data_IF_828799111235
#
_entry.id   IF_828799111235
#
_cell.length_a   1.000
_cell.length_b   1.000
_cell.length_c   1.000
_cell.angle_alpha   90.00
_cell.angle_beta   90.00
_cell.angle_gamma   90.00
#
_symmetry.space_group_name_H-M   'P 1'
#
loop_
_entity.id
_entity.type
_entity.pdbx_description
1 polymer ?
#
# COMPACT_ATOMS: atom_id res chain seq x y z
N UNK A 1 -19.72 0.78 4.77
CA UNK A 1 -20.11 1.00 2.97
C UNK A 1 -20.54 0.36 2.65
N UNK A 2 -19.55 -0.56 2.10
CA UNK A 2 -20.39 -2.17 1.20
C UNK A 2 -21.03 -3.09 1.76
N UNK A 3 -21.24 -3.36 3.47
CA UNK A 3 -22.17 -4.28 4.33
C UNK A 3 -23.48 -3.19 4.11
N UNK A 4 -23.14 -2.09 3.96
CA UNK A 4 -24.65 -1.07 3.93
C UNK A 4 -25.09 -0.81 2.84
N UNK A 5 -24.92 -2.01 1.77
CA UNK A 5 -24.73 -1.28 0.47
C UNK A 5 -24.24 -0.17 -0.83
N UNK A 6 -23.23 -0.64 -1.59
CA UNK A 6 -23.29 0.47 -2.56
C UNK A 6 -23.78 -0.22 -4.07
N UNK A 7 -24.18 0.55 -4.74
CA UNK A 7 -24.56 -0.02 -5.83
C UNK A 7 -23.21 -0.36 -7.14
N UNK A 8 -23.50 -1.21 -7.92
CA UNK A 8 -22.76 -1.90 -8.45
C UNK A 8 -21.87 -2.33 -7.79
N UNK A 9 -21.92 -2.66 -6.68
CA UNK A 9 -20.37 -3.39 -5.57
C UNK A 9 -20.81 -4.32 -4.55
N UNK A 10 -20.33 -5.34 -4.30
CA UNK A 10 -20.53 -6.48 -3.61
C UNK A 10 -19.48 -6.78 -2.91
N UNK A 11 -19.67 -6.86 -1.39
CA UNK A 11 -18.41 -7.54 -0.53
C UNK A 11 -18.59 -9.20 -0.18
N UNK A 12 -17.64 -10.00 -1.28
CA UNK A 12 -18.29 -11.64 -1.25
C UNK A 12 -17.70 -12.33 -0.43
N UNK A 13 -16.56 -11.74 -0.24
CA UNK A 13 -15.57 -12.76 0.78
C UNK A 13 -14.86 -12.52 1.11
N UNK A 14 -13.76 -12.73 1.82
CA UNK A 14 -12.16 -12.06 2.75
C UNK A 14 -11.10 -12.73 2.89
N UNK A 15 -9.70 -12.69 2.63
CA UNK A 15 -8.96 -13.64 3.14
C UNK A 15 -8.43 -12.71 4.43
N UNK A 16 -7.86 -13.62 5.32
CA UNK A 16 -6.62 -13.09 6.45
C UNK A 16 -6.32 -14.23 7.08
N UNK A 17 -4.93 -13.71 7.75
CA UNK A 17 -4.17 -14.51 8.16
C UNK A 17 -4.48 -14.66 9.91
N UNK A 18 -5.25 -13.48 10.49
CA UNK A 18 -5.53 -13.84 11.63
C UNK A 18 -7.03 -14.42 11.67
N UNK A 19 -7.59 -15.85 11.11
CA UNK A 19 -9.10 -16.32 10.74
C UNK A 19 -9.49 -16.10 12.36
N UNK A 20 -9.83 -16.36 13.75
CA UNK A 20 -10.31 -15.76 14.67
C UNK A 20 -10.64 -14.64 14.67
N UNK A 21 -9.86 -13.32 14.35
CA UNK A 21 -10.23 -11.91 14.59
C UNK A 21 -10.87 -11.41 13.15
N UNK A 22 -10.94 -12.32 12.22
CA UNK A 22 -11.80 -11.95 11.07
C UNK A 22 -12.79 -12.92 11.20
N UNK A 23 -13.14 -13.98 12.16
CA UNK A 23 -14.49 -14.77 12.17
C UNK A 23 -15.36 -13.46 13.14
N UNK A 24 -14.51 -12.90 14.22
CA UNK A 24 -15.05 -12.17 15.03
C UNK A 24 -15.81 -10.44 14.18
N UNK A 25 -15.18 -10.56 13.78
CA UNK A 25 -15.38 -9.49 12.90
C UNK A 25 -16.30 -9.74 11.95
N UNK A 26 -16.79 -10.55 10.95
CA UNK A 26 -17.73 -10.60 10.33
C UNK A 26 -19.29 -10.91 10.71
N UNK A 27 -19.34 -11.70 12.42
CA UNK A 27 -20.45 -11.08 12.88
C UNK A 27 -21.04 -10.43 13.78
N UNK A 28 -19.89 -8.83 12.92
CA UNK A 28 -20.76 -7.58 13.10
C UNK A 28 -21.16 -6.79 11.52
N UNK A 29 -21.15 -7.61 10.34
CA UNK A 29 -21.49 -7.41 9.57
C UNK A 29 -22.60 -8.34 8.73
N UNK A 30 -23.77 -7.40 8.72
CA UNK A 30 -25.14 -7.33 8.28
C UNK A 30 -24.86 -9.02 6.76
N UNK A 31 -24.25 -8.53 6.09
CA UNK A 31 -24.00 -9.85 5.05
C UNK A 31 -23.66 -10.65 5.36
N UNK A 32 -23.67 -12.20 4.86
CA UNK A 32 -23.11 -13.69 5.23
C UNK A 32 -21.52 -12.98 4.58
N UNK A 33 -20.28 -13.18 4.77
CA UNK A 33 -19.29 -13.14 4.21
C UNK A 33 -18.40 -14.67 4.38
N UNK A 34 -17.86 -15.67 3.37
CA UNK A 34 -16.96 -16.49 3.55
C UNK A 34 -15.31 -15.60 3.72
N UNK A 35 -14.65 -16.78 4.48
CA UNK A 35 -13.09 -16.87 4.68
C UNK A 35 -12.82 -17.94 3.98
N UNK A 36 -11.90 -16.76 2.81
CA UNK A 36 -11.38 -18.34 1.99
C UNK A 36 -9.66 -18.00 1.82
N UNK A 37 -9.00 -18.54 0.98
CA UNK A 37 -7.45 -18.13 0.63
C UNK A 37 -7.04 -17.15 -0.06
N UNK A 38 -6.45 -16.48 -0.70
CA UNK A 38 -5.89 -15.14 -1.59
C UNK A 38 -6.03 -16.01 -2.64
N UNK A 39 -5.99 -17.16 -2.99
CA UNK A 39 -5.98 -17.97 -4.38
C UNK A 39 -7.53 -18.10 -4.84
N UNK A 40 -8.64 -18.13 -3.42
CA UNK A 40 -10.04 -18.43 -3.71
C UNK A 40 -10.68 -17.05 -4.09
N UNK A 41 -10.43 -16.05 -3.25
CA UNK A 41 -10.59 -14.73 -3.69
C UNK A 41 -10.55 -14.26 -4.98
N UNK A 42 -9.23 -14.39 -4.95
CA UNK A 42 -8.55 -13.91 -6.43
C UNK A 42 -9.01 -14.77 -7.57
N UNK A 43 -9.88 -15.89 -7.27
CA UNK A 43 -10.75 -16.04 -8.44
C UNK A 43 -11.92 -16.31 -9.19
N UNK A 44 -12.85 -15.94 -7.17
CA UNK A 44 -14.26 -15.51 -7.19
C UNK A 44 -14.22 -14.21 -7.40
N UNK A 45 -13.59 -13.26 -6.85
CA UNK A 45 -13.69 -11.62 -7.12
C UNK A 45 -13.24 -11.55 -8.49
N UNK A 46 -14.18 -10.11 -9.28
CA UNK A 46 -13.29 -9.17 -10.02
C UNK A 46 -12.70 -8.10 -9.86
N UNK A 47 -12.66 -7.98 -8.33
CA UNK A 47 -11.82 -6.59 -7.57
C UNK A 47 -11.38 -7.26 -6.77
N UNK A 48 -10.02 -7.22 -6.00
CA UNK A 48 -9.52 -7.68 -5.15
C UNK A 48 -8.36 -6.38 -4.22
N UNK A 49 -9.13 -6.19 -3.07
CA UNK A 49 -9.15 -5.34 -2.56
C UNK A 49 -7.78 -5.68 -1.13
N UNK A 50 -6.75 -4.88 -1.52
CA UNK A 50 -5.22 -5.13 -0.74
C UNK A 50 -5.07 -4.19 0.43
N UNK A 51 -5.20 -4.30 1.50
CA UNK A 51 -5.19 -3.54 3.12
C UNK A 51 -4.28 -4.97 4.02
N UNK A 52 -3.32 -5.64 3.58
CA UNK A 52 -2.55 -6.40 4.13
C UNK A 52 -1.12 -5.89 4.62
N UNK A 53 -0.44 -6.54 5.65
CA UNK A 53 1.05 -6.08 5.33
C UNK A 53 1.56 -6.30 4.48
N UNK A 54 2.63 -5.31 4.02
CA UNK A 54 3.62 -5.46 3.03
C UNK A 54 3.89 -7.10 2.22
N UNK A 55 4.09 -8.05 3.49
CA UNK A 55 4.85 -9.34 3.59
C UNK A 55 4.18 -10.58 2.34
N UNK A 56 2.74 -10.36 2.26
CA UNK A 56 1.75 -11.24 2.15
C UNK A 56 1.39 -10.49 -0.03
N UNK A 57 2.08 -9.28 -0.13
CA UNK A 57 1.87 -8.02 -1.39
C UNK A 57 1.88 -8.85 -2.48
N UNK A 58 3.31 -9.68 -2.33
CA UNK A 58 3.63 -10.22 -3.93
C UNK A 58 2.79 -11.14 -4.34
N UNK A 59 2.48 -11.92 -3.23
CA UNK A 59 1.13 -13.57 -3.00
C UNK A 59 -0.17 -12.91 -3.93
N UNK A 60 -0.62 -11.68 -3.07
CA UNK A 60 -1.70 -11.03 -3.55
C UNK A 60 -1.87 -10.50 -4.81
N UNK A 61 -0.72 -9.60 -5.37
CA UNK A 61 -0.85 -9.23 -6.69
C UNK A 61 -0.70 -10.63 -7.89
N UNK A 62 0.10 -11.54 -7.58
CA UNK A 62 -0.08 -12.27 -8.37
C UNK A 62 -0.72 -13.25 -8.72
N UNK A 63 -1.35 -13.44 -7.62
CA UNK A 63 -3.02 -14.20 -7.62
C UNK A 63 -3.94 -13.77 -8.55
N UNK A 64 -4.09 -11.98 -7.82
CA UNK A 64 -5.31 -11.38 -8.81
C UNK A 64 -4.24 -11.01 -10.04
N UNK A 65 -3.60 -10.58 -10.41
CA UNK A 65 -2.46 -10.17 -11.61
C UNK A 65 -2.86 -11.34 -12.95
N UNK A 66 -2.27 -12.97 -12.46
CA UNK A 66 -2.77 -13.52 -13.25
C UNK A 66 -4.22 -14.41 -13.88
N UNK A 67 -4.94 -13.93 -13.05
CA UNK A 67 -6.63 -14.35 -13.34
C UNK A 67 -7.26 -12.63 -14.08
N UNK A 68 -6.03 -11.81 -14.55
CA UNK A 68 -6.54 -10.57 -15.73
C UNK A 68 -7.88 -9.99 -14.57
N UNK A 69 -7.22 -9.92 -13.28
CA UNK A 69 -8.18 -9.12 -12.37
C UNK A 69 -7.83 -7.98 -12.04
N UNK A 70 -8.94 -7.06 -11.15
CA UNK A 70 -8.53 -5.84 -10.74
C UNK A 70 -7.70 -6.14 -9.17
N UNK A 71 -6.92 -5.18 -9.15
CA UNK A 71 -6.05 -5.33 -7.90
C UNK A 71 -6.57 -3.74 -7.29
N UNK A 72 -6.80 -3.53 -6.63
CA UNK A 72 -6.95 -2.24 -5.46
C UNK A 72 -5.92 -2.13 -4.23
N UNK A 73 -4.70 -1.26 -4.34
CA UNK A 73 -4.00 -1.41 -3.31
C UNK A 73 -4.00 -0.40 -2.74
N UNK A 74 -3.41 -0.62 -1.24
CA UNK A 74 -3.17 1.01 -0.68
C UNK A 74 -1.13 0.72 -0.44
N UNK A 75 -0.54 -0.50 -0.79
CA UNK A 75 0.72 -1.24 -0.14
C UNK A 75 1.40 -0.45 -1.33
N UNK A 76 1.84 0.98 -1.59
CA UNK A 76 2.93 1.37 -2.57
C UNK A 76 4.30 1.00 -2.41
N UNK A 77 4.88 1.15 -1.20
CA UNK A 77 5.72 0.54 -1.37
C UNK A 77 5.59 -1.35 -0.98
N UNK A 78 4.56 -1.90 -1.38
CA UNK A 78 4.86 -3.27 -2.06
C UNK A 78 5.12 -3.04 -3.40
N UNK A 79 4.46 -2.06 -4.43
CA UNK A 79 4.68 -1.69 -5.67
C UNK A 79 6.10 -1.55 -5.88
N UNK A 80 6.48 -0.44 -5.28
CA UNK A 80 7.35 -0.45 -5.25
C UNK A 80 8.99 -1.48 -4.96
N UNK A 81 8.20 -2.39 -4.46
CA UNK A 81 9.09 -3.97 -4.31
C UNK A 81 9.19 -4.45 -5.17
N UNK A 82 8.28 -4.64 -6.06
CA UNK A 82 7.33 -5.86 -7.23
C UNK A 82 8.25 -4.87 -8.84
N UNK A 83 8.69 -4.62 -9.02
CA UNK A 83 9.19 -3.51 -10.24
C UNK A 83 8.11 -4.02 -11.71
N UNK A 84 8.03 -5.50 -12.13
CA UNK A 84 7.56 -5.98 -12.80
C UNK A 84 5.85 -6.08 -12.60
N UNK A 85 5.44 -5.57 -11.84
CA UNK A 85 4.03 -5.56 -11.64
C UNK A 85 3.31 -4.81 -12.73
N UNK A 86 3.68 -3.97 -13.07
CA UNK A 86 2.83 -3.23 -14.50
C UNK A 86 3.32 -3.91 -15.83
N UNK A 87 3.96 -4.70 -16.02
CA UNK A 87 4.51 -5.22 -16.88
C UNK A 87 3.22 -6.78 -17.46
N UNK A 88 3.26 -7.27 -15.97
CA UNK A 88 2.26 -8.21 -16.12
C UNK A 88 1.32 -7.79 -16.05
N UNK A 89 0.77 -7.03 -15.21
CA UNK A 89 -0.48 -6.41 -15.30
C UNK A 89 -0.93 -5.86 -16.86
N UNK A 90 -0.32 -5.36 -17.64
CA UNK A 90 -0.42 -5.11 -18.86
C UNK A 90 -0.58 -6.75 -19.58
N UNK A 91 0.40 -7.55 -19.54
CA UNK A 91 0.43 -8.87 -20.24
C UNK A 91 -1.04 -9.81 -20.04
N UNK A 92 -1.24 -9.64 -18.52
CA UNK A 92 -2.48 -10.32 -17.87
C UNK A 92 -3.82 -9.23 -18.57
N UNK A 93 -3.48 -8.18 -19.30
CA UNK A 93 -4.89 -7.49 -19.06
C UNK A 93 -5.65 -7.23 -17.46
N UNK A 94 -4.71 -7.67 -16.53
CA UNK A 94 -5.48 -7.11 -15.51
C UNK A 94 -5.10 -5.20 -14.98
N UNK A 95 -5.34 -4.89 -13.98
CA UNK A 95 -5.47 -3.77 -13.62
C UNK A 95 -4.97 -3.62 -12.45
N UNK A 96 -3.90 -2.78 -11.72
CA UNK A 96 -3.74 -2.25 -10.76
C UNK A 96 -3.61 -0.59 -10.42
N UNK A 97 -4.36 -0.80 -9.58
CA UNK A 97 -4.73 0.83 -8.57
C UNK A 97 -4.59 0.71 -7.42
N UNK A 98 -3.30 1.98 -7.13
CA UNK A 98 -2.78 2.03 -6.19
C UNK A 98 -3.68 3.08 -5.80
N UNK A 99 -4.38 3.01 -4.61
CA UNK A 99 -4.99 3.75 -3.80
C UNK A 99 -4.35 5.28 -2.87
N UNK A 100 -4.69 6.54 -3.72
CA UNK A 100 -4.42 7.66 -2.97
C UNK A 100 -3.68 7.57 -1.35
N UNK A 101 -4.38 6.93 -0.30
CA UNK A 101 -4.18 6.91 0.59
C UNK A 101 -4.80 8.65 1.95
N UNK A 102 -3.91 8.95 2.34
CA UNK A 102 -4.02 9.70 3.13
C UNK A 102 -3.65 11.63 2.54
N UNK A 103 -2.82 10.96 1.20
CA UNK A 103 -2.40 12.78 0.68
C UNK A 103 -2.79 12.91 -0.32
N UNK A 104 -3.68 14.48 -0.13
CA UNK A 104 -4.66 15.09 -0.64
C UNK A 104 -3.86 15.82 -2.08
N UNK A 105 -4.56 16.08 -3.26
CA UNK A 105 -3.73 16.48 -4.28
C UNK A 105 -2.66 15.69 -5.13
N UNK A 106 -2.67 14.36 -5.54
CA UNK A 106 -1.98 13.95 -6.07
C UNK A 106 -2.44 13.78 -7.77
N UNK A 107 -3.51 14.18 -7.59
CA UNK A 107 -4.41 14.61 -9.59
C UNK A 107 -3.26 15.54 -9.89
N UNK A 108 -3.15 16.70 -9.27
CA UNK A 108 -2.35 17.77 -9.46
C UNK A 108 -1.00 17.34 -9.57
N UNK A 109 -0.05 16.51 -8.36
CA UNK A 109 1.33 16.09 -9.16
C UNK A 109 1.16 15.42 -10.31
N UNK A 110 -0.18 14.51 -10.75
CA UNK A 110 0.00 13.92 -12.23
C UNK A 110 0.04 14.60 -13.18
N UNK A 111 -1.14 15.90 -13.08
CA UNK A 111 -1.15 17.03 -13.77
C UNK A 111 0.19 17.64 -14.01
N UNK A 112 0.91 17.87 -12.95
CA UNK A 112 2.39 18.52 -13.39
C UNK A 112 3.54 17.73 -13.81
N UNK A 113 3.23 16.53 -13.72
CA UNK A 113 3.99 15.15 -14.03
C UNK A 113 3.58 15.65 -15.80
N UNK A 114 3.34 15.99 -16.42
CA UNK A 114 3.02 16.03 -17.82
C UNK A 114 3.95 17.36 -18.29
N UNK A 115 4.49 18.09 -17.14
CA UNK A 115 5.53 18.98 -17.71
C UNK A 115 6.53 18.39 -17.18
N UNK A 116 7.24 19.78 -16.70
CA UNK A 116 8.82 19.33 -15.86
C UNK A 116 8.64 19.40 -14.14
N UNK A 117 9.10 19.07 -13.57
CA UNK A 117 8.99 19.02 -12.45
C UNK A 117 10.76 18.77 -11.84
N UNK A 118 10.71 20.01 -11.59
CA UNK A 118 12.25 20.16 -11.08
C UNK A 118 12.78 19.40 -9.58
N UNK A 119 11.78 19.31 -8.68
CA UNK A 119 11.94 18.38 -7.42
C UNK A 119 10.51 18.35 -6.58
N UNK A 120 10.79 16.83 -6.04
CA UNK A 120 9.56 16.54 -5.14
C UNK A 120 9.79 16.23 -3.94
N UNK A 121 9.94 16.90 -2.78
CA UNK A 121 10.15 16.50 -1.32
C UNK A 121 8.63 16.61 -0.55
N UNK A 122 8.90 14.95 0.27
CA UNK A 122 8.27 15.09 1.28
C UNK A 122 8.72 15.16 2.42
N UNK A 123 8.04 15.67 3.50
CA UNK A 123 8.68 15.65 4.94
C UNK A 123 7.40 15.11 5.82
N UNK A 124 7.52 13.68 6.50
CA UNK A 124 6.81 13.06 7.36
C UNK A 124 7.48 13.16 8.61
N UNK A 125 6.02 13.61 9.19
CA UNK A 125 6.64 13.28 11.17
C UNK A 125 5.95 12.27 11.85
N UNK A 126 6.57 11.76 12.96
CA UNK A 126 5.80 10.56 13.17
C UNK A 126 6.16 10.33 14.77
N UNK A 127 5.85 9.87 15.50
CA UNK A 127 5.88 9.88 16.95
C UNK A 127 6.93 8.68 17.08
N UNK A 128 7.41 9.10 18.35
CA UNK A 128 8.81 7.86 18.52
C UNK A 128 8.60 6.48 18.36
N UNK A 129 7.34 5.77 18.93
CA UNK A 129 6.81 4.83 19.08
C UNK A 129 6.30 4.27 17.86
N UNK A 130 5.91 4.94 17.19
CA UNK A 130 5.41 4.58 15.49
C UNK A 130 6.68 3.94 14.33
N UNK A 131 8.10 4.02 15.12
CA UNK A 131 9.26 4.26 14.11
C UNK A 131 9.98 3.11 14.89
N UNK A 132 9.82 2.57 16.26
CA UNK A 132 10.49 1.73 16.77
C UNK A 132 9.61 0.16 16.07
N UNK A 133 11.28 -0.41 15.90
CA UNK A 133 11.13 -1.86 15.38
C UNK A 133 11.49 -1.35 13.64
N UNK A 134 11.48 -0.30 13.05
CA UNK A 134 11.64 -0.11 11.76
C UNK A 134 13.43 -0.33 11.50
N UNK A 135 13.41 -1.27 10.00
CA UNK A 135 14.59 -1.27 9.53
C UNK A 135 16.02 -0.63 9.93
N UNK A 136 15.62 0.56 9.31
CA UNK A 136 16.76 1.77 9.50
C UNK A 136 16.55 2.12 10.76
N UNK A 137 15.78 1.95 12.29
CA UNK A 137 16.22 1.99 13.25
C UNK A 137 17.37 1.63 13.92
N UNK A 138 16.78 0.24 13.58
CA UNK A 138 17.06 -0.94 13.92
C UNK A 138 18.80 -1.01 13.69
N UNK A 139 19.38 -1.38 12.45
CA UNK A 139 20.07 -1.06 11.47
C UNK A 139 21.48 -0.34 12.02
N UNK A 140 21.14 0.85 12.17
CA UNK A 140 21.45 2.07 12.32
C UNK A 140 21.50 2.44 14.03
N UNK A 141 21.42 1.39 15.02
CA UNK A 141 20.98 1.97 16.01
C UNK A 141 20.60 2.90 16.44
N UNK A 142 19.78 3.52 16.16
CA UNK A 142 18.66 5.19 16.17
C UNK A 142 18.00 4.78 17.77
N UNK A 143 18.34 5.67 18.45
CA UNK A 143 17.89 5.76 20.05
C UNK A 143 16.63 7.26 19.77
N UNK A 144 15.32 6.34 19.82
CA UNK A 144 14.17 7.30 19.98
C UNK A 144 13.73 7.92 21.05
N UNK A 145 14.38 7.49 22.03
CA UNK A 145 14.46 7.70 23.16
C UNK A 145 14.61 9.02 23.84
N UNK A 146 14.09 10.04 24.78
CA UNK A 146 14.63 11.03 25.52
C UNK A 146 14.69 12.35 24.42
N UNK A 147 14.20 12.32 23.01
CA UNK A 147 14.35 13.36 22.04
C UNK A 147 13.05 14.00 22.53
N UNK A 148 13.81 15.37 22.80
CA UNK A 148 13.26 16.94 22.81
C UNK A 148 12.61 17.60 21.99
N UNK A 149 12.84 17.19 20.71
CA UNK A 149 12.15 18.04 19.70
C UNK A 149 11.94 17.10 18.36
N UNK A 150 11.55 17.83 17.36
CA UNK A 150 11.64 17.49 15.96
C UNK A 150 12.73 16.60 15.30
N UNK A 151 13.69 15.35 15.43
CA UNK A 151 14.63 14.99 15.01
C UNK A 151 14.53 14.13 13.67
N UNK A 152 15.50 14.79 12.95
CA UNK A 152 15.38 14.06 11.34
C UNK A 152 16.22 12.51 11.62
N UNK A 153 15.65 11.58 11.18
CA UNK A 153 16.14 10.50 11.37
C UNK A 153 16.70 9.42 10.59
N UNK A 154 15.81 10.02 9.05
CA UNK A 154 16.04 9.70 7.86
C UNK A 154 16.05 10.54 6.73
N UNK A 155 16.87 10.73 5.40
CA UNK A 155 16.87 11.53 4.54
C UNK A 155 17.11 10.64 3.53
N UNK A 156 16.59 10.69 2.39
CA UNK A 156 16.83 9.88 1.09
C UNK A 156 15.55 9.46 0.19
N UNK A 157 15.94 8.59 -0.92
CA UNK A 157 14.70 8.59 -1.31
C UNK A 157 13.15 8.09 -1.05
N UNK A 158 11.97 8.32 -2.13
CA UNK A 158 11.06 7.64 -1.47
C UNK A 158 11.18 5.82 -1.62
N UNK A 159 11.99 5.26 -2.48
CA UNK A 159 12.55 3.93 -2.66
C UNK A 159 12.94 3.66 -1.61
N UNK A 160 14.52 4.50 -1.35
CA UNK A 160 14.74 3.99 -0.23
C UNK A 160 13.93 3.91 1.71
N UNK A 161 13.60 5.21 1.25
CA UNK A 161 12.36 5.20 2.54
C UNK A 161 11.47 3.86 2.79
N UNK A 162 11.22 3.49 1.83
CA UNK A 162 9.98 2.23 1.61
C UNK A 162 10.87 1.10 1.93
N UNK A 163 11.83 1.11 1.58
CA UNK A 163 12.70 -0.48 2.04
C UNK A 163 13.08 0.17 3.89
N UNK A 164 13.67 1.27 4.24
CA UNK A 164 13.78 1.57 5.22
C UNK A 164 12.57 1.69 6.58
N UNK A 165 11.35 1.68 6.00
CA UNK A 165 10.15 2.26 6.96
C UNK A 165 8.99 1.65 6.33
N UNK A 166 9.43 0.38 5.85
CA UNK A 166 8.10 -0.69 5.21
C UNK A 166 6.69 -0.28 5.47
N UNK A 167 6.58 0.22 7.05
CA UNK A 167 5.14 0.56 7.02
C UNK A 167 4.87 1.76 7.31
N UNK A 168 5.58 2.49 6.92
CA UNK A 168 5.42 4.24 7.06
C UNK A 168 5.36 4.79 5.82
N UNK A 169 5.48 4.42 4.65
CA UNK A 169 5.93 5.54 3.52
C UNK A 169 5.10 4.84 2.24
N UNK A 170 3.87 4.26 2.29
CA UNK A 170 2.72 4.31 1.76
C UNK A 170 2.77 5.56 0.81
N UNK A 171 2.42 6.34 1.06
CA UNK A 171 2.11 8.18 0.86
C UNK A 171 3.30 8.60 0.15
N UNK A 172 4.29 8.23 0.47
CA UNK A 172 5.54 9.10 0.12
C UNK A 172 5.95 7.92 -1.46
N UNK A 173 5.38 6.86 -1.28
CA UNK A 173 5.46 5.52 -2.28
C UNK A 173 4.65 6.34 -3.54
N UNK A 174 2.96 6.35 -3.12
CA UNK A 174 2.28 7.10 -4.38
C UNK A 174 2.57 8.52 -4.35
N UNK A 175 3.35 9.22 -3.80
CA UNK A 175 3.29 10.79 -4.23
C UNK A 175 4.83 10.29 -5.13
N UNK A 176 5.76 9.42 -5.02
CA UNK A 176 6.82 9.36 -6.33
C UNK A 176 6.08 8.48 -7.75
N UNK A 177 5.26 7.45 -7.30
CA UNK A 177 4.82 6.77 -8.40
C UNK A 177 4.12 8.13 -9.46
N UNK A 178 3.47 8.82 -8.59
CA UNK A 178 2.13 10.17 -9.28
C UNK A 178 3.25 11.21 -9.92
N UNK A 179 4.51 11.43 -9.58
CA UNK A 179 5.10 12.47 -9.57
C UNK A 179 6.59 11.83 -10.37
N UNK A 180 7.57 11.88 -9.83
CA UNK A 180 9.24 11.98 -11.29
C UNK A 180 9.75 10.68 -10.88
N UNK A 181 8.71 9.93 -9.96
CA UNK A 181 9.25 8.33 -9.58
C UNK A 181 10.29 8.39 -8.60
N UNK A 182 10.09 7.50 -7.74
CA UNK A 182 10.69 6.96 -6.19
C UNK A 182 11.74 7.05 -6.20
N UNK A 183 12.71 7.10 -7.36
CA UNK A 183 14.30 7.44 -6.78
C UNK A 183 14.43 8.67 -6.35
N UNK A 184 13.65 9.41 -7.69
CA UNK A 184 14.30 10.76 -7.44
C UNK A 184 13.26 12.35 -6.39
N UNK A 185 11.91 10.91 -5.63
CA UNK A 185 11.27 11.82 -4.37
C UNK A 185 11.98 11.56 -3.57
N UNK A 186 11.85 12.53 -2.85
CA UNK A 186 13.43 12.75 -1.62
C UNK A 186 11.87 13.00 -0.35
#
# INVERSE_FOLDING_TARGET
ALDDGMDGLQLSSIASGRREKAEAFLTTLNTPIEIMSIEEVAESCEIVVDCAPKVVFAEIANATISRGKILVTVSGAGILANPDIEKQAVEKKARVILATGALLGLDAVRAAAEGTINSVKMVTRKPPNALQGAPHIVENNITLEGLNGATCVFKGSAREGAAAFPANVNVAAALGLAGIGADLTQ
#
